data_IF_872636520677
#
_entry.id   IF_872636520677
#
_cell.length_a   1.000
_cell.length_b   1.000
_cell.length_c   1.000
_cell.angle_alpha   90.00
_cell.angle_beta   90.00
_cell.angle_gamma   90.00
#
_symmetry.space_group_name_H-M   'P 1'
#
loop_
_entity.id
_entity.type
_entity.pdbx_description
1 polymer ?
#
# COMPACT_ATOMS: atom_id res chain seq x y z
N UNK A 1 -14.31 12.81 3.88
CA UNK A 1 -13.67 12.19 3.17
C UNK A 1 -13.25 10.80 3.20
N UNK A 2 -12.88 9.81 1.78
CA UNK A 2 -12.52 8.61 1.91
C UNK A 2 -11.74 7.61 2.81
N UNK A 3 -11.52 6.69 2.78
CA UNK A 3 -10.52 5.88 3.23
C UNK A 3 -10.31 4.89 2.18
N UNK A 4 -9.81 4.37 1.76
CA UNK A 4 -9.47 3.06 0.50
C UNK A 4 -8.12 2.02 0.95
N UNK A 5 -8.83 1.25 1.79
CA UNK A 5 -7.71 -0.03 1.77
C UNK A 5 -7.39 -0.47 0.46
N UNK A 6 -6.49 -0.31 0.05
CA UNK A 6 -5.44 -0.72 -1.52
C UNK A 6 -4.94 -1.86 -1.06
N UNK A 7 -5.24 -3.20 -1.81
CA UNK A 7 -3.55 -4.35 -1.79
C UNK A 7 -2.79 -4.14 -2.90
N UNK A 8 -1.38 -4.20 -3.00
CA UNK A 8 -0.44 -4.12 -3.19
C UNK A 8 0.44 -5.19 -2.66
N UNK A 9 1.70 -5.26 -3.90
CA UNK A 9 2.65 -6.41 -3.36
C UNK A 9 2.47 -7.70 -4.03
N UNK A 10 3.60 -7.90 -3.42
CA UNK A 10 3.70 -9.67 -3.79
C UNK A 10 1.86 -10.91 -3.57
N UNK A 11 1.14 -11.77 -4.54
CA UNK A 11 0.74 -12.84 -3.67
C UNK A 11 0.80 -14.20 -4.68
N UNK A 12 -0.30 -14.99 -4.51
CA UNK A 12 -0.56 -16.18 -5.08
C UNK A 12 -0.09 -15.80 -6.62
N UNK A 13 -0.99 -15.13 -7.10
CA UNK A 13 -1.49 -14.78 -8.04
C UNK A 13 -0.49 -14.03 -9.04
N UNK A 14 -0.21 -12.63 -8.45
CA UNK A 14 1.21 -11.96 -8.50
C UNK A 14 2.99 -12.27 -7.98
N UNK A 15 3.35 -13.05 -9.09
CA UNK A 15 4.94 -12.92 -7.73
C UNK A 15 5.01 -14.06 -7.21
N UNK A 16 3.51 -15.16 -7.01
CA UNK A 16 3.80 -16.36 -6.56
C UNK A 16 4.20 -16.77 -5.06
N UNK A 17 4.14 -15.81 -4.31
CA UNK A 17 4.55 -15.51 -2.93
C UNK A 17 3.96 -14.10 -1.90
N UNK A 18 3.80 -14.88 -0.74
CA UNK A 18 3.68 -13.29 0.13
C UNK A 18 5.15 -12.73 -0.07
N UNK A 19 5.20 -11.40 0.39
CA UNK A 19 5.67 -10.46 1.02
C UNK A 19 6.82 -10.69 1.97
N UNK A 20 7.99 -10.70 2.41
CA UNK A 20 8.64 -10.89 3.65
C UNK A 20 8.26 -10.39 4.94
N UNK A 21 8.02 -10.95 5.92
CA UNK A 21 8.32 -9.46 7.76
C UNK A 21 10.03 -10.63 7.68
N UNK A 22 10.45 -9.34 7.48
CA UNK A 22 12.28 -9.85 7.90
C UNK A 22 12.78 -10.03 9.33
N UNK A 23 13.58 -10.40 10.00
CA UNK A 23 14.08 -10.77 11.33
C UNK A 23 13.78 -10.04 12.21
N UNK A 24 14.15 -8.93 11.94
CA UNK A 24 13.83 -7.24 12.74
C UNK A 24 12.76 -6.86 12.40
N UNK A 25 11.79 -7.65 12.21
CA UNK A 25 10.40 -7.31 12.30
C UNK A 25 9.73 -6.23 10.91
N UNK A 26 11.02 -6.16 10.09
CA UNK A 26 10.97 -5.15 8.99
C UNK A 26 9.50 -5.55 7.77
N UNK A 27 9.11 -4.97 7.45
CA UNK A 27 7.89 -5.47 6.58
C UNK A 27 8.91 -4.85 5.25
N UNK A 28 9.18 -6.06 4.60
CA UNK A 28 9.80 -5.52 3.01
C UNK A 28 8.03 -5.89 2.05
N UNK A 29 8.23 -5.09 1.59
CA UNK A 29 7.11 -5.22 0.29
C UNK A 29 7.61 -5.75 -0.65
N UNK A 30 7.35 -6.75 -1.56
CA UNK A 30 7.78 -6.65 -3.11
C UNK A 30 7.00 -6.99 -4.10
N UNK A 31 7.53 -5.74 -4.95
CA UNK A 31 6.34 -5.01 -6.12
C UNK A 31 5.88 -5.96 -6.87
N UNK A 32 4.77 -5.79 -7.86
CA UNK A 32 4.74 -6.89 -8.41
C UNK A 32 5.57 -7.47 -9.88
N UNK A 33 5.95 -8.39 -10.44
CA UNK A 33 6.48 -8.51 -11.43
C UNK A 33 5.68 -7.77 -12.76
N UNK A 34 6.61 -6.98 -13.54
CA UNK A 34 5.94 -6.21 -14.74
C UNK A 34 6.88 -6.26 -15.47
N UNK A 35 7.11 -6.79 -17.26
CA UNK A 35 7.39 -7.19 -18.22
C UNK A 35 8.31 -5.90 -18.82
N UNK A 36 7.07 -4.58 -19.00
CA UNK A 36 6.74 -3.55 -18.80
C UNK A 36 8.10 -2.41 -18.31
N UNK A 37 8.06 -2.75 -17.03
CA UNK A 37 8.46 -1.62 -16.19
C UNK A 37 9.98 -1.31 -16.65
N UNK A 38 10.34 -0.31 -16.69
CA UNK A 38 11.90 0.06 -16.18
C UNK A 38 12.69 -0.22 -15.48
N UNK A 39 12.36 -0.41 -14.09
CA UNK A 39 12.68 -0.42 -13.21
C UNK A 39 13.00 -1.97 -12.93
N UNK A 40 13.82 -2.67 -12.54
CA UNK A 40 14.18 -4.02 -12.36
C UNK A 40 14.37 -3.99 -10.36
N UNK A 41 14.47 -5.39 -10.06
CA UNK A 41 14.42 -5.53 -8.64
C UNK A 41 15.71 -5.21 -8.12
N UNK A 42 16.97 -5.50 -9.09
CA UNK A 42 18.32 -5.08 -8.58
C UNK A 42 18.42 -3.90 -8.63
N UNK A 43 17.42 -2.67 -8.79
CA UNK A 43 17.74 -0.86 -8.80
C UNK A 43 17.26 -0.86 -7.63
N UNK A 44 15.78 -1.57 -6.89
CA UNK A 44 14.97 -1.15 -6.01
C UNK A 44 15.86 -1.50 -4.36
N UNK A 45 16.32 -0.35 -3.64
CA UNK A 45 17.00 -0.21 -2.78
C UNK A 45 15.82 -0.96 -1.52
N UNK A 46 16.16 -1.30 -0.10
CA UNK A 46 15.40 -1.74 0.83
C UNK A 46 16.35 -1.76 2.19
N UNK A 47 16.66 -0.62 2.72
CA UNK A 47 17.63 -0.26 3.89
C UNK A 47 19.12 -0.61 2.88
N UNK A 48 19.93 -1.25 3.86
CA UNK A 48 21.43 -1.87 2.90
C UNK A 48 21.01 -2.77 1.95
N UNK A 49 19.85 -3.36 1.78
CA UNK A 49 19.99 -4.70 0.94
C UNK A 49 18.74 -4.09 -0.55
N UNK A 50 19.29 -5.11 -1.32
CA UNK A 50 18.31 -5.13 -3.00
C UNK A 50 17.61 -6.07 -2.75
N UNK A 51 16.29 -5.84 -3.62
CA UNK A 51 14.86 -6.62 -3.60
C UNK A 51 15.31 -7.42 -4.43
N UNK A 52 15.88 -7.62 -5.16
CA UNK A 52 16.43 -8.77 -6.43
C UNK A 52 16.64 -10.18 -5.87
N UNK A 53 17.99 -9.77 -4.77
CA UNK A 53 17.95 -11.28 -3.82
C UNK A 53 16.72 -11.88 -2.90
N UNK A 54 15.95 -10.71 -2.40
CA UNK A 54 15.24 -11.19 -1.45
C UNK A 54 13.84 -12.07 -2.39
N UNK A 55 13.46 -11.29 -3.63
CA UNK A 55 12.39 -11.85 -4.08
C UNK A 55 12.89 -13.29 -5.14
N UNK A 56 14.20 -13.12 -5.45
CA UNK A 56 14.63 -14.76 -5.64
C UNK A 56 14.51 -15.47 -5.17
N UNK A 57 15.08 -15.52 -3.90
CA UNK A 57 15.18 -16.72 -3.10
C UNK A 57 13.43 -17.08 -2.62
N UNK A 58 12.87 -16.29 -1.87
CA UNK A 58 11.67 -16.40 -1.67
C UNK A 58 10.16 -17.05 -3.02
N UNK A 59 10.89 -16.27 -4.35
CA UNK A 59 9.81 -16.87 -5.31
C UNK A 59 10.37 -18.61 -6.07
N UNK A 60 11.32 -18.98 -5.45
CA UNK A 60 12.24 -20.26 -6.08
C UNK A 60 12.81 -20.08 -7.98
N UNK A 61 13.22 -18.69 -7.56
CA UNK A 61 13.57 -18.01 -8.51
C UNK A 61 13.09 -18.13 -9.93
N UNK A 62 11.50 -18.08 -9.68
CA UNK A 62 10.90 -17.71 -10.89
C UNK A 62 10.93 -15.71 -10.42
N UNK A 63 10.64 -15.16 -10.04
CA UNK A 63 11.55 -13.41 -10.42
C UNK A 63 13.40 -13.54 -9.76
N UNK A 64 13.71 -12.86 -10.60
CA UNK A 64 14.95 -12.51 -10.27
C UNK A 64 15.66 -10.86 -10.66
N UNK A 65 16.78 -10.97 -10.34
CA UNK A 65 17.41 -9.41 -10.10
C UNK A 65 16.89 -8.02 -11.25
N UNK A 66 16.83 -8.74 -12.45
CA UNK A 66 17.08 -8.39 -13.80
C UNK A 66 15.47 -8.47 -14.48
N UNK A 67 14.38 -8.94 -13.59
CA UNK A 67 12.91 -8.81 -13.71
C UNK A 67 12.53 -7.68 -13.80
N UNK A 68 11.65 -7.14 -14.27
CA UNK A 68 10.84 -5.74 -14.24
C UNK A 68 9.77 -6.13 -13.10
N UNK A 69 10.59 -4.57 -12.24
CA UNK A 69 9.49 -4.49 -11.31
C UNK A 69 8.33 -3.71 -11.26
N UNK A 70 6.94 -3.54 -11.04
CA UNK A 70 6.32 -2.70 -10.99
C UNK A 70 5.92 -1.87 -9.20
N UNK A 71 7.03 -0.95 -9.40
CA UNK A 71 6.89 -0.23 -7.98
C UNK A 71 5.99 0.97 -8.09
N UNK A 72 4.80 0.35 -7.67
CA UNK A 72 3.47 1.10 -7.31
C UNK A 72 2.97 0.56 -5.80
N UNK A 73 2.20 1.17 -5.22
CA UNK A 73 2.65 2.71 -5.12
C UNK A 73 4.63 3.04 -4.57
N UNK A 74 4.51 3.89 -5.21
CA UNK A 74 6.68 4.18 -4.80
C UNK A 74 6.14 5.01 -4.05
N UNK A 75 6.62 4.81 -2.55
CA UNK A 75 6.57 5.56 -1.68
C UNK A 75 7.64 6.28 -1.02
N UNK A 76 9.14 5.07 -0.82
CA UNK A 76 9.83 5.48 -0.21
C UNK A 76 11.36 6.13 -1.10
N UNK A 77 11.49 7.14 -0.28
CA UNK A 77 12.29 8.21 -1.24
C UNK A 77 13.85 7.37 -1.64
N UNK A 78 14.51 6.46 -0.61
CA UNK A 78 15.69 5.71 -0.91
C UNK A 78 15.13 4.67 -1.75
N UNK A 79 14.24 4.52 -2.51
CA UNK A 79 14.24 2.97 -2.87
C UNK A 79 14.82 3.22 -4.05
N UNK A 80 15.74 4.25 -4.80
CA UNK A 80 15.89 4.74 -6.05
C UNK A 80 16.50 5.87 -6.38
N UNK A 81 17.73 6.24 -6.98
CA UNK A 81 17.88 7.84 -7.38
C UNK A 81 17.09 8.53 -7.65
N UNK A 82 16.49 9.90 -7.13
CA UNK A 82 15.20 10.31 -6.87
C UNK A 82 15.64 11.73 -8.08
N UNK A 83 14.56 12.26 -9.15
CA UNK A 83 14.77 13.37 -9.40
C UNK A 83 14.20 14.57 -8.61
N UNK A 84 14.51 15.85 -8.80
CA UNK A 84 14.01 17.23 -8.15
C UNK A 84 12.59 16.94 -8.07
N UNK A 85 12.18 17.39 -7.45
CA UNK A 85 10.76 17.45 -6.96
C UNK A 85 9.63 15.94 -6.60
N UNK A 86 10.44 14.85 -6.73
CA UNK A 86 9.92 13.65 -7.11
C UNK A 86 8.89 13.73 -5.55
N UNK A 87 7.88 12.88 -5.61
CA UNK A 87 6.75 12.94 -4.73
C UNK A 87 6.32 11.46 -4.86
N UNK A 88 5.67 11.16 -3.17
CA UNK A 88 5.23 9.63 -3.68
C UNK A 88 4.10 9.33 -4.13
N UNK A 89 3.96 8.54 -4.77
CA UNK A 89 2.54 8.45 -5.80
C UNK A 89 2.31 7.03 -6.08
N UNK A 90 0.76 6.62 -6.61
CA UNK A 90 0.29 5.43 -7.22
C UNK A 90 -0.27 5.99 -8.05
N UNK A 91 -0.12 4.92 -8.91
CA UNK A 91 -0.62 4.72 -10.59
C UNK A 91 -2.02 3.55 -9.63
N UNK A 92 -2.91 4.02 -11.05
CA UNK A 92 -4.01 2.77 -10.79
C UNK A 92 -4.85 3.09 -12.42
N UNK A 93 -5.18 1.92 -13.07
CA UNK A 93 -6.07 1.76 -13.97
C UNK A 93 -7.07 0.22 -14.18
N UNK A 94 -7.96 0.23 -15.19
CA UNK A 94 -8.56 -1.01 -15.78
C UNK A 94 -9.63 -0.59 -14.23
N UNK A 95 -10.77 -2.22 -13.99
CA UNK A 95 -11.22 -2.20 -13.35
C UNK A 95 -10.87 -1.72 -11.85
N UNK A 96 -10.41 -1.33 -11.58
CA UNK A 96 -9.88 -0.72 -10.16
C UNK A 96 -9.82 0.80 -10.24
N UNK A 97 -9.23 1.22 -10.74
CA UNK A 97 -9.28 2.84 -11.65
C UNK A 97 -11.15 2.90 -11.73
N UNK A 98 -11.59 2.29 -12.44
CA UNK A 98 -13.14 1.95 -12.52
C UNK A 98 -14.03 2.40 -11.61
N UNK A 99 -13.58 1.12 -10.49
CA UNK A 99 -13.86 1.21 -9.10
C UNK A 99 -13.72 2.57 -8.41
N UNK A 100 -12.60 2.99 -8.18
CA UNK A 100 -12.46 4.45 -7.39
C UNK A 100 -13.17 5.49 -8.06
N UNK A 101 -13.42 5.80 -9.07
CA UNK A 101 -14.19 6.47 -10.32
C UNK A 101 -15.48 6.68 -9.78
N UNK A 102 -15.91 5.47 -9.58
CA UNK A 102 -17.64 5.12 -9.55
C UNK A 102 -17.76 5.59 -7.98
N UNK A 103 -17.09 5.26 -6.67
CA UNK A 103 -16.67 5.77 -5.59
C UNK A 103 -16.55 7.16 -5.42
N UNK A 104 -16.18 7.82 -6.54
CA UNK A 104 -15.69 9.11 -6.24
C UNK A 104 -14.82 9.74 -6.00
N UNK A 105 -13.55 8.52 -5.74
CA UNK A 105 -12.19 8.66 -5.05
C UNK A 105 -11.62 9.85 -5.75
N UNK A 106 -10.87 11.08 -4.61
CA UNK A 106 -9.82 11.90 -5.55
C UNK A 106 -9.00 12.95 -4.68
N UNK A 107 -8.65 14.05 -4.70
CA UNK A 107 -8.03 15.17 -3.99
C UNK A 107 -8.76 14.91 -2.40
N UNK A 108 -8.19 14.64 -1.60
CA UNK A 108 -8.28 14.47 -0.14
C UNK A 108 -8.72 13.23 0.59
N UNK A 109 -8.54 12.06 -0.38
CA UNK A 109 -8.61 11.11 0.62
C UNK A 109 -7.47 10.28 0.75
N UNK A 110 -7.57 9.14 1.84
CA UNK A 110 -6.68 8.50 2.17
C UNK A 110 -6.32 7.19 1.78
N UNK A 111 -5.29 6.52 0.82
CA UNK A 111 -4.90 5.24 0.63
C UNK A 111 -4.06 4.53 1.81
N UNK A 112 -4.73 3.70 2.14
CA UNK A 112 -3.60 2.96 3.21
C UNK A 112 -3.63 1.37 2.77
N UNK A 113 -2.36 1.10 2.51
CA UNK A 113 -1.61 -0.19 1.62
C UNK A 113 -1.65 -1.08 2.36
N UNK A 114 -1.68 -2.31 2.01
CA UNK A 114 -1.53 -3.65 2.73
C UNK A 114 -1.21 -4.61 1.44
N UNK A 115 -0.73 -5.37 2.47
CA UNK A 115 -0.25 -6.40 1.72
C UNK A 115 -0.75 -7.75 2.21
N UNK A 116 0.14 -9.47 0.89
CA UNK A 116 0.22 -10.32 1.70
C UNK A 116 1.22 -10.61 2.45
N UNK A 117 1.72 -10.99 3.54
CA UNK A 117 3.29 -10.98 4.42
C UNK A 117 3.50 -12.39 4.87
N UNK A 118 4.64 -13.20 5.29
CA UNK A 118 4.79 -13.91 5.77
C UNK A 118 5.92 -13.71 6.40
N UNK A 119 6.39 -14.45 7.69
CA UNK A 119 8.03 -14.24 8.23
C UNK A 119 8.76 -15.37 7.68
N UNK A 120 9.66 -14.58 7.61
CA UNK A 120 11.06 -15.15 6.78
C UNK A 120 12.37 -14.78 7.79
N UNK A 121 13.46 -15.75 7.01
CA UNK A 121 14.48 -15.98 8.11
C UNK A 121 15.88 -16.33 6.48
N UNK A 122 16.50 -16.24 7.37
CA UNK A 122 17.85 -16.11 6.20
C UNK A 122 18.75 -17.34 7.05
N UNK A 123 18.83 -18.36 6.15
CA UNK A 123 19.61 -19.36 6.74
C UNK A 123 20.23 -19.92 5.12
N UNK A 124 21.65 -20.11 5.77
CA UNK A 124 23.18 -20.51 4.64
C UNK A 124 22.87 -19.37 3.70
N UNK A 125 22.68 -18.57 3.82
CA UNK A 125 22.70 -17.10 3.00
C UNK A 125 21.56 -16.90 2.05
N UNK A 126 20.70 -18.09 1.90
CA UNK A 126 19.41 -17.64 1.67
C UNK A 126 18.11 -17.42 2.32
N UNK A 127 17.31 -16.81 1.37
CA UNK A 127 15.96 -16.20 2.38
C UNK A 127 15.30 -17.43 2.30
N UNK A 128 14.11 -17.63 3.51
CA UNK A 128 13.34 -18.68 2.95
C UNK A 128 12.23 -18.02 3.74
N UNK A 129 10.68 -18.49 3.89
CA UNK A 129 9.71 -18.41 4.80
C UNK A 129 9.66 -19.21 6.20
N UNK A 130 9.83 -18.66 7.24
CA UNK A 130 9.91 -19.69 8.30
C UNK A 130 8.57 -20.89 8.05
N UNK A 131 9.55 -21.98 8.55
CA UNK A 131 8.54 -23.39 8.58
C UNK A 131 7.49 -23.08 9.93
N UNK A 132 5.91 -23.52 9.22
CA UNK A 132 4.74 -23.26 10.16
C UNK A 132 4.18 -22.20 10.28
N UNK A 133 5.00 -21.06 9.75
CA UNK A 133 4.16 -19.51 9.64
C UNK A 133 3.27 -19.64 8.94
N UNK A 134 2.03 -18.87 9.09
CA UNK A 134 1.22 -18.52 7.88
C UNK A 134 0.85 -17.21 7.46
N UNK A 135 0.60 -17.01 5.74
CA UNK A 135 0.64 -15.64 5.42
C UNK A 135 -0.90 -15.08 6.52
N UNK A 136 -0.14 -13.65 6.65
CA UNK A 136 -1.55 -12.45 6.61
C UNK A 136 -1.21 -11.18 5.82
N UNK A 137 -2.75 -10.32 6.31
CA UNK A 137 -2.74 -9.20 5.31
C UNK A 137 -2.10 -7.93 6.62
N UNK A 138 -1.66 -7.31 6.52
CA UNK A 138 -0.92 -6.38 7.19
C UNK A 138 -0.89 -5.03 6.10
N UNK A 139 -0.92 -4.01 6.99
CA UNK A 139 -1.06 -2.11 6.35
C UNK A 139 0.90 -2.36 6.06
N UNK A 140 0.90 -1.48 5.35
CA UNK A 140 2.53 -1.06 5.52
C UNK A 140 2.87 0.83 4.89
N UNK A 141 1.80 0.90 4.19
CA UNK A 141 1.94 2.12 4.23
C UNK A 141 0.75 3.21 3.66
N UNK A 142 0.98 4.44 3.73
CA UNK A 142 -0.26 5.44 3.38
C UNK A 142 -0.36 6.70 2.20
N UNK A 143 -1.02 7.06 1.56
CA UNK A 143 -0.64 8.19 0.94
C UNK A 143 -2.41 8.68 0.95
N UNK A 144 -1.88 10.04 1.54
CA UNK A 144 -3.25 10.98 1.10
C UNK A 144 -2.82 11.83 -0.13
N UNK A 145 -3.85 11.77 -0.90
CA UNK A 145 -4.04 12.21 -2.28
C UNK A 145 -4.51 13.93 -2.39
N UNK A 146 -2.92 14.28 -2.98
CA UNK A 146 -3.04 15.56 -3.22
C UNK A 146 -3.25 16.41 -4.31
N UNK A 147 -2.95 15.24 -5.18
CA UNK A 147 -3.11 16.09 -6.78
C UNK A 147 -3.51 14.41 -7.74
N UNK A 148 -4.16 14.12 -8.72
CA UNK A 148 -5.09 13.63 -9.41
C UNK A 148 -4.49 13.89 -11.15
N UNK A 149 -3.94 13.09 -11.75
CA UNK A 149 -3.66 13.06 -12.90
C UNK A 149 -4.32 11.84 -13.58
N UNK A 150 -4.58 12.12 -14.79
CA UNK A 150 -5.15 11.73 -15.87
C UNK A 150 -3.42 10.85 -16.96
N UNK A 151 -3.30 10.11 -17.20
CA UNK A 151 -1.77 9.75 -17.68
C UNK A 151 -1.64 10.55 -18.83
N UNK A 152 -2.57 10.29 -19.57
CA UNK A 152 -2.70 10.01 -21.23
C UNK A 152 -3.12 11.94 -21.49
N UNK A 153 -3.47 12.66 -20.35
CA UNK A 153 -3.55 13.95 -20.48
C UNK A 153 -2.44 14.76 -20.57
N UNK A 154 -1.91 14.10 -19.69
CA UNK A 154 -0.51 14.46 -18.89
C UNK A 154 0.21 15.07 -20.28
N UNK A 155 1.07 16.36 -20.41
CA UNK A 155 2.12 16.97 -21.31
C UNK A 155 2.80 16.06 -21.24
N UNK A 156 3.96 16.11 -22.27
CA UNK A 156 5.32 15.54 -22.26
C UNK A 156 6.26 15.58 -21.06
N UNK A 157 6.31 17.28 -20.58
CA UNK A 157 7.13 18.00 -20.55
C UNK A 157 6.29 18.21 -18.64
N UNK A 158 5.25 17.54 -18.55
CA UNK A 158 4.78 17.89 -17.10
C UNK A 158 5.19 16.39 -15.97
N UNK A 159 5.58 16.71 -14.95
CA UNK A 159 5.99 15.63 -13.82
C UNK A 159 7.06 15.07 -14.42
N UNK A 160 8.13 15.43 -14.60
CA UNK A 160 9.49 14.76 -15.52
C UNK A 160 10.13 13.93 -14.35
N UNK A 161 10.12 14.26 -13.14
CA UNK A 161 10.29 13.60 -11.72
C UNK A 161 9.46 11.72 -12.21
N UNK A 162 8.18 12.11 -12.53
CA UNK A 162 7.70 10.46 -12.42
C UNK A 162 7.64 9.93 -13.65
N UNK A 163 8.40 10.13 -14.62
CA UNK A 163 8.15 9.53 -15.78
C UNK A 163 9.20 8.06 -16.20
N UNK A 164 9.83 7.68 -14.87
CA UNK A 164 10.50 6.34 -14.99
C UNK A 164 9.14 5.50 -14.52
N UNK A 165 8.09 5.95 -13.82
CA UNK A 165 6.84 5.14 -12.96
C UNK A 165 6.51 3.93 -13.84
N UNK A 166 6.11 2.90 -13.88
CA UNK A 166 5.30 2.09 -14.42
C UNK A 166 4.19 2.34 -15.41
N UNK A 167 3.26 2.99 -14.57
CA UNK A 167 2.44 3.85 -15.40
C UNK A 167 2.62 4.60 -16.63
N UNK A 168 3.63 5.00 -16.94
CA UNK A 168 3.83 5.83 -18.35
C UNK A 168 4.69 4.87 -18.98
N UNK A 169 5.01 3.76 -18.87
CA UNK A 169 5.62 2.49 -19.79
C UNK A 169 4.55 2.16 -20.66
N UNK A 170 3.45 2.59 -20.17
CA UNK A 170 2.36 1.51 -21.33
C UNK A 170 1.73 2.32 -22.55
N UNK A 171 1.06 1.98 -23.14
CA UNK A 171 0.50 2.74 -23.87
C UNK A 171 -0.53 3.30 -23.75
N UNK A 172 -1.04 4.14 -24.83
CA UNK A 172 -2.59 4.90 -24.01
C UNK A 172 -4.21 4.13 -23.82
N UNK A 173 -4.36 4.42 -22.40
CA UNK A 173 -5.29 4.22 -21.59
C UNK A 173 -5.89 5.47 -20.76
N UNK A 174 -6.91 5.73 -21.92
CA UNK A 174 -8.06 6.74 -20.81
C UNK A 174 -8.24 6.48 -19.13
N UNK A 175 -8.29 5.36 -18.87
CA UNK A 175 -8.28 4.77 -17.16
C UNK A 175 -7.08 4.79 -16.67
N UNK A 176 -5.92 5.24 -17.02
CA UNK A 176 -4.67 4.94 -16.46
C UNK A 176 -4.75 6.65 -15.79
N UNK A 177 -4.38 6.41 -14.36
CA UNK A 177 -4.76 7.79 -13.35
C UNK A 177 -3.51 7.90 -12.08
N UNK A 178 -3.04 8.67 -12.29
CA UNK A 178 -1.99 8.82 -11.07
C UNK A 178 -2.67 9.73 -10.04
N UNK A 179 -2.29 9.29 -8.61
CA UNK A 179 -2.45 9.75 -7.41
C UNK A 179 -1.16 10.11 -6.52
N UNK A 180 -0.98 11.64 -6.25
CA UNK A 180 0.40 12.01 -6.11
C UNK A 180 0.03 12.36 -4.61
N UNK A 181 0.88 12.36 -3.80
CA UNK A 181 0.72 12.22 -2.46
C UNK A 181 0.52 14.14 -2.06
N UNK A 182 -0.33 14.50 -0.62
CA UNK A 182 -0.10 15.68 -0.45
C UNK A 182 1.24 15.71 0.42
N UNK A 183 1.56 16.89 0.68
CA UNK A 183 2.69 16.80 1.39
C UNK A 183 2.21 17.46 3.04
N UNK A 184 1.24 17.16 3.12
CA UNK A 184 0.76 17.20 4.68
C UNK A 184 -0.90 17.77 4.61
N UNK A 185 -1.63 16.72 5.66
CA UNK A 185 -2.85 17.05 5.30
C UNK A 185 -3.07 17.27 7.05
N UNK A 186 -4.26 17.62 7.30
CA UNK A 186 -5.31 18.14 8.52
C UNK A 186 -6.24 16.59 8.70
N UNK A 187 -6.10 15.78 9.58
CA UNK A 187 -7.40 15.03 10.19
C UNK A 187 -8.60 15.99 10.58
N UNK A 188 -9.72 15.70 10.87
CA UNK A 188 -10.61 16.41 11.59
C UNK A 188 -10.50 15.87 13.05
N UNK A 189 -10.24 16.76 14.00
CA UNK A 189 -10.78 16.96 15.47
C UNK A 189 -8.91 16.42 16.18
N UNK A 190 -7.96 16.37 14.66
CA UNK A 190 -6.52 15.81 15.03
C UNK A 190 -5.54 17.51 14.89
N UNK A 191 -4.84 17.73 15.72
CA UNK A 191 -4.88 18.77 15.87
C UNK A 191 -2.72 19.29 15.59
N UNK A 192 -2.18 18.38 15.37
CA UNK A 192 -1.24 18.33 14.50
C UNK A 192 -1.77 18.32 12.77
N UNK A 193 -0.74 18.74 12.35
CA UNK A 193 -0.72 18.12 10.70
C UNK A 193 -0.19 16.85 10.31
N UNK A 194 -0.44 16.02 9.70
CA UNK A 194 -0.23 14.50 9.10
C UNK A 194 0.79 14.43 7.88
N UNK A 195 2.18 13.63 8.16
CA UNK A 195 2.37 13.55 6.93
C UNK A 195 1.24 13.17 5.72
N UNK A 196 2.06 13.60 4.23
CA UNK A 196 1.09 12.77 3.81
C UNK A 196 1.22 11.66 2.83
N UNK A 197 2.12 11.09 2.99
CA UNK A 197 2.24 9.68 2.66
C UNK A 197 3.76 9.28 3.41
N UNK A 198 3.66 7.81 3.59
CA UNK A 198 5.05 7.53 4.15
C UNK A 198 4.68 5.57 4.11
N UNK A 199 5.79 4.68 4.79
CA UNK A 199 5.55 3.54 5.70
C UNK A 199 5.75 2.96 7.13
N UNK A 200 5.29 2.23 6.93
CA UNK A 200 5.31 1.40 8.63
C UNK A 200 6.75 0.62 8.28
N UNK A 201 7.38 1.25 9.31
CA UNK A 201 9.07 0.17 8.95
C UNK A 201 9.30 -1.55 9.49
N UNK A 202 8.49 -1.70 10.70
CA UNK A 202 8.53 -2.35 11.49
C UNK A 202 6.50 -2.96 11.40
N UNK A 203 6.21 -4.45 11.42
CA UNK A 203 5.11 -5.07 11.67
C UNK A 203 4.78 -4.73 13.16
N UNK A 204 3.54 -3.94 13.41
CA UNK A 204 3.34 -3.93 14.59
C UNK A 204 1.37 -4.35 14.75
N UNK A 205 1.38 -4.77 16.01
CA UNK A 205 -0.12 -5.86 15.83
C UNK A 205 -1.01 -5.04 15.41
N UNK A 206 -0.97 -3.31 15.68
CA UNK A 206 -1.91 -2.83 15.05
C UNK A 206 -2.08 -2.85 13.54
N UNK A 207 -1.07 -2.71 12.93
CA UNK A 207 -0.81 -3.10 11.22
C UNK A 207 -1.60 -4.13 10.60
N UNK A 208 -1.73 -5.28 11.79
CA UNK A 208 -2.17 -6.42 11.16
C UNK A 208 -3.51 -6.48 11.11
N UNK A 209 -4.03 -6.85 9.63
CA UNK A 209 -5.45 -6.59 9.58
C UNK A 209 -5.92 -8.25 9.58
N UNK A 210 -5.45 -9.72 9.54
CA UNK A 210 -5.56 -10.84 9.51
C UNK A 210 -5.63 -11.17 11.22
N UNK A 211 -7.14 -11.88 11.60
CA UNK A 211 -7.02 -12.02 12.36
C UNK A 211 -5.93 -12.93 13.01
N UNK A 212 -5.25 -12.85 14.70
CA UNK A 212 -3.92 -13.54 15.36
C UNK A 212 -4.59 -15.22 14.88
N UNK A 213 -6.06 -15.30 15.66
CA UNK A 213 -6.40 -16.99 15.42
C UNK A 213 -7.27 -17.25 14.42
N UNK A 214 -6.93 -16.46 13.03
CA UNK A 214 -7.91 -16.57 12.16
C UNK A 214 -6.62 -17.20 11.04
N UNK A 215 -7.48 -18.57 11.33
CA UNK A 215 -6.52 -19.73 9.68
C UNK A 215 -6.51 -19.10 8.38
N UNK A 216 -7.23 -17.90 7.54
CA UNK A 216 -7.08 -17.42 6.72
C UNK A 216 -7.11 -15.97 6.49
N UNK A 217 -6.03 -15.47 5.62
CA UNK A 217 -5.50 -14.21 5.66
C UNK A 217 -6.77 -13.29 5.01
N UNK A 218 -8.00 -13.52 4.47
CA UNK A 218 -9.15 -12.87 4.46
C UNK A 218 -9.86 -12.82 5.97
N UNK A 219 -9.96 -13.46 6.88
CA UNK A 219 -10.32 -13.03 8.35
C UNK A 219 -9.98 -11.69 8.69
N UNK A 220 -10.42 -11.14 8.66
CA UNK A 220 -9.86 -9.56 9.00
C UNK A 220 -10.37 -9.32 10.46
N UNK A 221 -9.51 -9.02 11.21
CA UNK A 221 -9.87 -8.49 12.74
C UNK A 221 -9.48 -6.67 12.53
N UNK A 222 -10.72 -6.17 12.79
CA UNK A 222 -10.34 -4.23 12.53
C UNK A 222 -10.97 -3.77 13.85
N UNK A 223 -10.86 -2.60 14.26
CA UNK A 223 -11.21 -1.56 15.22
C UNK A 223 -13.18 -1.63 15.23
N UNK A 224 -14.08 -1.80 15.94
CA UNK A 224 -15.24 -2.11 16.16
C UNK A 224 -16.02 -1.40 15.15
N UNK A 225 -15.29 0.43 15.53
CA UNK A 225 -15.83 1.34 14.29
C UNK A 225 -15.82 1.23 12.94
N UNK A 226 -15.24 0.46 12.80
CA UNK A 226 -15.55 -0.38 11.20
C UNK A 226 -17.17 -1.09 10.95
N UNK A 227 -17.37 -1.26 12.32
CA UNK A 227 -18.87 -2.42 11.92
C UNK A 227 -20.12 -1.54 11.21
N UNK A 228 -20.85 -1.79 10.31
CA UNK A 228 -21.60 -0.94 9.41
C UNK A 228 -23.33 -0.82 10.29
N UNK A 229 -23.09 -0.50 11.58
CA UNK A 229 -24.35 -0.30 12.77
C UNK A 229 -25.05 0.39 12.37
N UNK A 230 -26.20 0.40 12.51
CA UNK A 230 -27.27 1.32 12.35
C UNK A 230 -27.71 2.27 10.96
N UNK A 231 -27.31 1.34 9.78
CA UNK A 231 -27.53 1.55 8.61
C UNK A 231 -26.43 2.67 7.93
N UNK A 232 -25.41 2.43 8.52
CA UNK A 232 -24.02 2.87 8.22
C UNK A 232 -23.34 1.96 6.82
N UNK A 233 -23.01 2.98 5.70
CA UNK A 233 -22.85 2.57 4.25
C UNK A 233 -21.58 1.67 4.10
N UNK A 234 -21.74 0.10 4.69
CA UNK A 234 -20.24 -0.89 4.85
C UNK A 234 -19.30 -0.22 3.63
N UNK A 235 -18.17 -0.76 4.14
CA UNK A 235 -17.04 -1.39 3.44
C UNK A 235 -17.04 -1.59 1.79
N UNK A 236 -16.79 -0.90 0.67
CA UNK A 236 -17.53 -1.50 -0.87
C UNK A 236 -16.98 -2.90 -1.13
N UNK A 237 -17.36 -3.64 -1.24
CA UNK A 237 -17.72 -5.05 -1.65
C UNK A 237 -17.82 -5.90 -0.33
N UNK A 238 -18.13 -5.21 0.80
CA UNK A 238 -18.73 -6.09 1.97
C UNK A 238 -20.10 -5.69 2.63
N UNK A 239 -20.98 -5.44 1.99
CA UNK A 239 -21.93 -4.95 1.91
C UNK A 239 -22.92 -5.99 2.65
N UNK A 240 -23.01 -7.32 3.18
CA UNK A 240 -23.50 -8.40 2.90
C UNK A 240 -23.10 -8.68 4.78
N UNK A 241 -24.09 -8.56 5.46
CA UNK A 241 -24.22 -8.63 7.03
C UNK A 241 -23.46 -9.71 7.75
N UNK A 242 -23.68 -10.94 6.68
CA UNK A 242 -22.92 -12.13 7.10
C UNK A 242 -21.60 -12.20 7.15
N UNK A 243 -20.65 -11.45 6.42
CA UNK A 243 -19.89 -10.88 6.15
C UNK A 243 -18.79 -10.42 7.36
N UNK A 244 -19.61 -9.49 8.53
CA UNK A 244 -19.39 -9.15 9.65
C UNK A 244 -19.64 -9.45 11.12
N UNK A 245 -19.06 -9.53 11.96
CA UNK A 245 -19.48 -10.25 13.16
C UNK A 245 -18.61 -8.80 14.36
N UNK A 246 -19.55 -8.64 14.94
CA UNK A 246 -19.21 -7.76 15.94
C UNK A 246 -19.11 -7.98 17.59
N UNK A 247 -17.62 -7.93 18.41
CA UNK A 247 -17.42 -8.57 19.41
C UNK A 247 -16.09 -7.75 19.73
N UNK A 248 -16.66 -6.81 21.11
CA UNK A 248 -15.92 -6.19 21.38
C UNK A 248 -14.65 -5.60 21.99
N UNK A 249 -13.07 -5.18 21.39
CA UNK A 249 -13.37 -4.13 20.91
C UNK A 249 -12.90 -4.40 19.62
N UNK A 250 -12.96 -5.71 19.25
CA UNK A 250 -13.10 -5.52 17.51
C UNK A 250 -14.54 -5.82 16.57
N UNK A 251 -14.15 -5.58 15.41
CA UNK A 251 -15.00 -6.89 14.59
C UNK A 251 -14.60 -7.28 13.41
N UNK A 252 -14.98 -8.46 13.30
CA UNK A 252 -14.80 -9.31 12.40
C UNK A 252 -14.84 -9.00 10.99
N UNK A 253 -14.61 -9.11 10.12
CA UNK A 253 -14.52 -9.03 8.74
C UNK A 253 -14.70 -10.29 8.13
N UNK A 254 -14.86 -11.16 6.82
CA UNK A 254 -14.56 -12.15 5.69
C UNK A 254 -14.16 -11.17 4.71
N UNK A 255 -12.76 -10.46 4.08
CA UNK A 255 -13.06 -9.97 3.53
C UNK A 255 -12.67 -10.75 2.09
N UNK A 256 -13.12 -9.58 1.02
CA UNK A 256 -13.33 -10.17 -0.37
C UNK A 256 -11.77 -10.51 -1.01
N UNK A 257 -11.55 -12.00 -1.38
CA UNK A 257 -10.18 -12.37 -1.98
C UNK A 257 -10.39 -11.26 -3.45
N UNK A 258 -11.29 -11.25 -3.79
CA UNK A 258 -10.98 -10.84 -5.11
C UNK A 258 -11.68 -8.98 -4.56
N UNK A 259 -10.74 -8.16 -5.80
CA UNK A 259 -11.09 -6.69 -5.65
C UNK A 259 -9.63 -6.38 -5.05
N UNK A 260 -9.22 -4.87 -5.51
CA UNK A 260 -7.70 -4.50 -5.14
C UNK A 260 -8.13 -3.63 -4.21
N UNK A 261 -9.08 -2.53 -4.46
CA UNK A 261 -9.48 -0.93 -3.62
C UNK A 261 -11.11 -1.64 -2.68
N UNK A 262 -10.90 -1.05 -1.44
CA UNK A 262 -11.84 -1.10 -0.64
C UNK A 262 -12.14 0.15 -0.44
N UNK A 263 -13.14 0.93 0.08
CA UNK A 263 -13.61 1.93 0.06
C UNK A 263 -14.42 2.39 0.89
N UNK A 264 -14.35 3.13 1.98
CA UNK A 264 -14.95 3.85 2.93
C UNK A 264 -15.63 5.27 3.07
N UNK A 265 -16.79 5.96 3.49
CA UNK A 265 -16.82 7.11 3.66
C UNK A 265 -16.73 7.24 4.96
N UNK A 266 -15.78 7.85 5.40
CA UNK A 266 -14.80 8.49 7.26
C UNK A 266 -16.19 9.60 7.70
N UNK A 267 -17.05 9.96 6.47
CA UNK A 267 -18.29 10.99 7.09
C UNK A 267 -19.19 10.35 7.92
N UNK A 268 -19.34 9.20 7.71
CA UNK A 268 -20.40 8.27 8.53
C UNK A 268 -19.69 7.34 9.86
N UNK A 269 -18.07 7.45 9.61
CA UNK A 269 -17.30 6.65 10.78
C UNK A 269 -16.49 8.02 11.42
N UNK A 270 -16.62 9.20 12.06
CA UNK A 270 -16.25 9.89 12.67
C UNK A 270 -15.30 9.33 13.74
N UNK A 271 -15.50 7.72 14.31
CA UNK A 271 -15.19 6.90 15.76
C UNK A 271 -13.49 6.40 15.11
N UNK A 272 -13.42 6.53 13.64
CA UNK A 272 -12.22 5.99 13.68
C UNK A 272 -11.39 6.95 12.68
N UNK A 273 -11.48 8.43 13.08
CA UNK A 273 -10.71 9.24 12.92
C UNK A 273 -9.12 9.22 14.03
N UNK A 274 -9.91 9.13 15.38
CA UNK A 274 -8.34 9.04 16.26
C UNK A 274 -7.62 7.84 15.79
N UNK A 275 -7.82 6.56 15.69
CA UNK A 275 -7.45 5.16 15.42
C UNK A 275 -6.53 5.84 13.82
N UNK A 276 -7.10 6.62 12.67
CA UNK A 276 -5.66 6.95 11.82
C UNK A 276 -4.97 7.75 11.96
N UNK A 277 -5.01 9.05 13.08
CA UNK A 277 -4.09 9.43 13.72
C UNK A 277 -3.15 8.67 14.42
N UNK A 278 -3.77 7.76 15.15
CA UNK A 278 -2.96 7.29 16.21
C UNK A 278 -2.01 6.00 15.10
N UNK A 279 -2.84 5.52 14.13
CA UNK A 279 -2.17 4.62 12.67
C UNK A 279 -0.77 5.61 12.61
N UNK A 280 -1.04 6.49 11.30
CA UNK A 280 -0.48 7.44 11.10
C UNK A 280 1.40 7.93 11.73
N UNK A 281 0.82 8.30 12.93
CA UNK A 281 1.29 9.02 13.79
C UNK A 281 2.22 7.85 14.49
N UNK A 282 2.69 6.49 13.82
CA UNK A 282 3.67 5.71 14.33
C UNK A 282 4.59 4.82 13.03
N UNK A 283 4.27 6.08 11.84
CA UNK A 283 4.93 5.48 10.25
C UNK A 283 5.90 6.50 10.27
N UNK A 284 7.14 6.25 9.94
CA UNK A 284 7.76 6.65 8.89
C UNK A 284 7.77 7.69 7.75
N UNK A 285 7.37 8.70 8.01
CA UNK A 285 6.42 9.92 6.91
C UNK A 285 8.01 10.39 6.25
N UNK A 286 7.72 10.09 5.26
CA UNK A 286 8.31 10.74 3.74
C UNK A 286 8.74 12.09 3.62
N UNK A 287 9.69 12.86 3.92
CA UNK A 287 10.10 14.48 4.31
C UNK A 287 11.04 14.30 3.37
N UNK A 288 10.45 15.88 1.97
CA UNK A 288 11.07 16.29 1.28
C UNK A 288 12.43 16.30 1.67
N UNK A 289 13.79 16.15 0.95
CA UNK A 289 15.00 16.34 0.93
C UNK A 289 15.05 17.44 0.75
N UNK A 290 15.22 18.94 1.65
CA UNK A 290 15.34 20.51 1.46
C UNK A 290 16.25 20.27 0.00
N UNK A 291 16.51 21.01 -0.81
CA UNK A 291 17.11 21.51 -1.51
C UNK A 291 18.13 21.77 -0.73
N UNK A 292 19.70 21.18 -1.11
CA UNK A 292 20.90 21.66 -0.15
C UNK A 292 20.86 23.56 -0.41
N UNK A 293 20.87 23.99 0.45
CA UNK A 293 21.14 25.40 0.99
C UNK A 293 22.35 25.90 0.23
N UNK A 294 22.47 26.70 -1.40
CA UNK A 294 23.74 26.92 -1.86
C UNK A 294 24.51 27.78 -1.15
N UNK A 295 25.30 27.23 -0.50
CA UNK A 295 26.26 28.27 0.29
C UNK A 295 27.19 28.63 -1.62
#
# INVERSE_FOLDING_TARGET
MRLILSRKGFDSSAGGCPSPVLPDGSLCVLPIPDRLSQIRYDDVSFGARRLGKIARDLSGGRVRGGSGAHLDPDLVADALPRQPGWRPLLGQTGSAQGHLNNQGVGVGDLFLFFGVFRKAEMVRRRWRFVPGTRPFHAIWGWLHVGQVHAVDDLPSKALPWARYHPHFCRGPDPGNTLYVSSDSWRLPGHRRALPGSGVFPQLQDRLRLTDPEGRLPTRWRLPAGFFPAGGKPALSYHQKPDRWRLDLPWCYLASAARGQEFVLDLDAYPDLLPWLAELIGTGNAEIKNKEPANG
#
